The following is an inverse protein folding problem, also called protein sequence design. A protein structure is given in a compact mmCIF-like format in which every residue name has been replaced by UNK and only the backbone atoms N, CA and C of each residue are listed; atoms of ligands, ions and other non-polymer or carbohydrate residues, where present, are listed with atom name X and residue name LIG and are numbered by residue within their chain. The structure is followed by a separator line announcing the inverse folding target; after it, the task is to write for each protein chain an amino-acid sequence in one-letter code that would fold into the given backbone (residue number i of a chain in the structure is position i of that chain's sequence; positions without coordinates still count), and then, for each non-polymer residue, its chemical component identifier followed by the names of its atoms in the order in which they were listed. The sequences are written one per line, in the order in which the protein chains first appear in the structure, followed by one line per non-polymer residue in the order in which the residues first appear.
data_IF_068394496854
#
_entry.id   IF_068394496854
#
_cell.length_a   1.000
_cell.length_b   1.000
_cell.length_c   1.000
_cell.angle_alpha   90.00
_cell.angle_beta   90.00
_cell.angle_gamma   90.00
#
_symmetry.space_group_name_H-M   'P 1'
#
loop_
_entity.id
_entity.type
_entity.pdbx_description
1 polymer ?
#
# COMPACT_ATOMS: atom_id res chain seq x y z
N UNK A 1 -22.31 23.51 13.40
CA UNK A 1 -21.19 24.25 12.30
C UNK A 1 -20.39 23.23 11.84
N UNK A 2 -21.09 21.52 12.06
CA UNK A 2 -19.87 20.64 11.57
C UNK A 2 -20.22 19.34 10.59
N UNK A 3 -21.21 20.12 9.41
CA UNK A 3 -21.44 18.70 8.91
C UNK A 3 -20.74 18.91 7.57
N UNK A 4 -20.95 19.77 6.67
CA UNK A 4 -20.30 19.99 5.44
C UNK A 4 -18.74 20.24 5.50
N UNK A 5 -18.53 20.63 6.38
CA UNK A 5 -16.71 20.76 6.49
C UNK A 5 -16.20 19.23 7.04
N UNK A 6 -17.27 18.65 7.71
CA UNK A 6 -16.14 17.17 8.01
C UNK A 6 -16.78 15.90 7.33
N UNK A 7 -17.55 16.34 6.00
CA UNK A 7 -18.32 15.60 4.72
C UNK A 7 -17.08 16.15 3.51
N UNK A 8 -16.52 17.29 3.40
CA UNK A 8 -15.54 17.12 2.67
C UNK A 8 -14.33 16.93 2.93
N UNK A 9 -14.05 16.94 4.48
CA UNK A 9 -12.42 16.45 4.46
C UNK A 9 -12.57 14.90 4.82
N UNK A 10 -13.45 14.36 4.97
CA UNK A 10 -13.75 12.95 4.66
C UNK A 10 -13.74 12.83 3.48
N UNK A 11 -14.61 13.26 2.61
CA UNK A 11 -14.39 13.11 0.58
C UNK A 11 -12.80 13.51 0.55
N UNK A 12 -12.36 14.35 1.04
CA UNK A 12 -10.65 15.05 0.72
C UNK A 12 -9.96 13.45 0.74
N UNK A 13 -9.94 12.99 2.10
CA UNK A 13 -9.18 12.12 2.65
C UNK A 13 -9.46 10.48 1.38
N UNK A 14 -10.68 10.57 1.06
CA UNK A 14 -10.69 9.15 0.48
C UNK A 14 -10.15 9.92 -0.75
N UNK A 15 -10.08 10.93 -1.50
CA UNK A 15 -9.76 10.65 -2.60
C UNK A 15 -8.21 10.43 -2.86
N UNK A 16 -7.87 11.45 -1.51
CA UNK A 16 -6.22 11.05 -1.76
C UNK A 16 -5.86 9.82 -1.52
N UNK A 17 -6.36 8.99 -0.57
CA UNK A 17 -6.29 7.48 -0.49
C UNK A 17 -6.12 6.74 -1.76
N UNK A 18 -7.54 7.03 -2.46
CA UNK A 18 -7.33 6.60 -3.45
C UNK A 18 -6.11 6.86 -4.89
N UNK A 19 -6.00 7.96 -4.50
CA UNK A 19 -4.97 8.39 -5.73
C UNK A 19 -3.94 7.83 -5.43
N UNK A 20 -3.18 7.36 -3.63
CA UNK A 20 -2.02 7.12 -3.40
C UNK A 20 -1.92 5.45 -3.97
N UNK A 21 -3.15 4.67 -3.85
CA UNK A 21 -3.35 3.32 -4.22
C UNK A 21 -3.68 3.03 -5.30
N UNK A 22 -3.71 4.03 -6.71
CA UNK A 22 -3.41 4.31 -8.10
C UNK A 22 -2.08 4.26 -8.20
N UNK A 23 -1.46 5.14 -7.36
CA UNK A 23 -0.15 5.20 -7.50
C UNK A 23 0.67 3.95 -7.32
N UNK A 24 0.61 3.22 -6.24
CA UNK A 24 1.23 2.18 -5.88
C UNK A 24 0.50 1.17 -6.87
N UNK A 25 -0.43 0.66 -7.63
CA UNK A 25 -0.85 0.18 -8.46
C UNK A 25 0.01 0.37 -9.78
N UNK A 26 0.59 1.48 -10.58
CA UNK A 26 0.70 2.20 -11.19
C UNK A 26 2.32 1.62 -10.82
N UNK A 27 2.96 1.85 -9.91
CA UNK A 27 4.59 1.63 -10.21
C UNK A 27 4.67 0.10 -10.02
N UNK A 28 3.37 -0.67 -9.79
CA UNK A 28 3.71 -2.35 -9.36
C UNK A 28 3.32 -2.62 -11.36
N UNK A 29 2.74 -2.42 -11.81
CA UNK A 29 2.43 -2.38 -13.29
C UNK A 29 4.01 -1.75 -14.19
N UNK A 30 4.48 -0.93 -13.68
CA UNK A 30 5.54 0.15 -14.68
C UNK A 30 6.50 -1.19 -14.20
N UNK A 31 6.61 -1.61 -13.08
CA UNK A 31 7.61 -3.12 -12.49
C UNK A 31 7.54 -4.16 -13.11
N UNK A 32 6.36 -4.47 -13.09
CA UNK A 32 5.83 -6.01 -13.94
C UNK A 32 7.10 -6.66 -14.00
N UNK A 33 7.75 -6.03 -15.26
CA UNK A 33 8.85 -6.87 -15.95
C UNK A 33 10.14 -6.89 -15.38
N UNK A 34 10.36 -6.37 -14.33
CA UNK A 34 11.84 -5.79 -13.77
C UNK A 34 11.94 -7.17 -12.73
N UNK A 35 13.41 -7.97 -13.34
CA UNK A 35 13.60 -9.06 -12.59
C UNK A 35 13.97 -8.31 -11.12
N UNK A 36 13.58 -9.53 -10.10
CA UNK A 36 13.79 -9.33 -8.88
C UNK A 36 12.48 -8.41 -8.02
N UNK A 37 12.12 -7.63 -9.31
CA UNK A 37 11.14 -6.80 -8.59
C UNK A 37 9.96 -7.70 -7.11
N UNK A 38 9.63 -6.79 -6.28
CA UNK A 38 8.87 -7.39 -5.46
C UNK A 38 7.42 -6.35 -5.24
N UNK A 39 6.07 -6.49 -5.21
CA UNK A 39 5.26 -6.01 -5.62
C UNK A 39 4.74 -5.24 -4.14
N UNK A 40 4.40 -3.96 -4.43
CA UNK A 40 4.21 -3.44 -2.82
C UNK A 40 2.41 -3.41 -3.07
N UNK A 41 2.08 -2.89 -1.78
CA UNK A 41 0.95 -2.86 -1.37
C UNK A 41 0.46 -2.36 -0.67
N UNK A 42 -0.92 -0.72 -0.67
CA UNK A 42 -1.23 0.43 0.04
C UNK A 42 -2.48 -0.33 1.18
N UNK A 43 -1.86 0.10 2.59
CA UNK A 43 -2.83 -0.45 3.88
C UNK A 43 -3.72 0.86 4.47
N UNK A 44 -4.39 1.50 4.34
CA UNK A 44 -5.31 1.80 4.89
C UNK A 44 -5.96 1.64 6.19
N UNK A 45 -6.35 2.74 7.05
CA UNK A 45 -6.49 2.57 8.06
C UNK A 45 -7.80 3.88 8.27
N UNK A 46 -9.01 3.87 8.93
CA UNK A 46 -9.78 4.94 9.49
C UNK A 46 -9.42 5.77 10.77
N UNK A 47 -9.61 6.83 10.17
CA UNK A 47 -9.41 8.08 11.41
C UNK A 47 -10.45 7.39 12.70
N UNK A 48 -9.56 7.35 13.80
CA UNK A 48 -10.89 7.49 14.77
C UNK A 48 -12.39 8.23 14.92
N UNK A 49 -13.15 7.51 15.02
CA UNK A 49 -14.75 8.22 15.40
C UNK A 49 -14.40 8.69 16.53
N UNK A 50 -15.18 10.19 16.56
CA UNK A 50 -15.68 10.77 17.44
C UNK A 50 -17.50 9.87 18.06
N UNK A 51 -17.37 9.70 19.39
CA UNK A 51 -18.19 9.05 19.94
C UNK A 51 -18.78 10.50 20.59
N UNK A 52 -20.10 10.24 19.92
CA UNK A 52 -21.09 11.38 20.57
C UNK A 52 -21.52 10.69 22.02
N UNK A 53 -20.54 11.36 22.68
CA UNK A 53 -20.98 11.27 24.70
C UNK A 53 -22.59 11.58 24.94
N UNK A 54 -23.44 10.22 25.22
CA UNK A 54 -24.76 10.46 25.62
C UNK A 54 -25.77 9.95 24.34
N UNK A 55 -25.42 9.47 23.33
CA UNK A 55 -26.72 8.60 22.67
C UNK A 55 -25.94 7.08 22.89
N UNK A 56 -26.95 6.61 23.04
CA UNK A 56 -26.88 4.67 23.51
C UNK A 56 -27.54 4.26 22.22
N UNK A 57 -26.73 4.00 21.66
CA UNK A 57 -26.45 3.86 20.31
C UNK A 57 -25.58 4.48 19.28
N UNK A 58 -24.89 3.40 19.18
CA UNK A 58 -24.20 2.92 17.50
C UNK A 58 -24.03 4.43 16.80
N UNK A 59 -24.14 5.79 17.07
CA UNK A 59 -23.86 6.65 16.44
C UNK A 59 -22.46 7.26 16.23
N UNK A 60 -21.12 6.28 15.46
CA UNK A 60 -20.19 6.70 15.51
C UNK A 60 -19.97 7.05 14.04
N UNK A 61 -19.63 8.34 13.86
CA UNK A 61 -19.12 9.31 12.65
C UNK A 61 -17.73 9.11 12.33
N UNK A 62 -17.35 8.42 11.04
CA UNK A 62 -16.26 8.32 10.20
C UNK A 62 -15.45 9.53 10.07
N UNK A 63 -14.21 9.57 10.39
CA UNK A 63 -13.58 11.03 9.97
C UNK A 63 -12.87 10.93 8.76
N UNK A 64 -12.62 10.18 8.09
CA UNK A 64 -12.04 10.24 7.05
C UNK A 64 -11.14 8.80 6.62
N UNK A 65 -10.08 8.59 6.07
CA UNK A 65 -9.08 7.26 5.95
C UNK A 65 -7.77 7.66 5.52
N UNK A 66 -6.47 7.20 6.01
CA UNK A 66 -5.24 7.68 6.07
C UNK A 66 -4.75 6.41 5.63
N UNK A 67 -3.32 6.46 4.91
CA UNK A 67 -2.55 5.79 4.72
C UNK A 67 -1.86 5.12 5.69
N UNK A 68 -1.97 3.93 6.34
CA UNK A 68 -1.13 3.47 6.98
C UNK A 68 0.31 3.16 6.94
N UNK A 69 0.76 2.24 6.21
CA UNK A 69 1.84 2.17 5.02
C UNK A 69 1.56 1.13 3.77
N UNK A 70 2.70 1.06 3.23
CA UNK A 70 2.94 0.42 2.04
C UNK A 70 4.02 -0.96 2.18
N UNK A 71 3.40 -1.75 1.94
CA UNK A 71 4.13 -3.43 2.26
C UNK A 71 4.30 -3.73 1.27
N UNK A 72 5.72 -3.99 1.61
CA UNK A 72 6.50 -4.71 0.36
C UNK A 72 6.09 -6.68 0.64
N UNK A 73 5.53 -7.41 -0.88
CA UNK A 73 5.06 -8.75 -0.73
C UNK A 73 6.34 -9.22 -1.28
N UNK A 74 7.20 -10.28 -0.56
CA UNK A 74 8.05 -11.39 -0.69
C UNK A 74 7.93 -12.15 -1.23
N UNK A 75 7.09 -12.17 -1.52
CA UNK A 75 6.03 -13.94 -2.58
C UNK A 75 7.18 -13.95 -3.71
N UNK A 76 8.02 -15.77 -4.14
CA UNK A 76 8.27 -15.89 -5.04
C UNK A 76 8.10 -15.54 -6.25
N UNK A 77 8.77 -14.88 -7.44
CA UNK A 77 8.38 -15.21 -8.50
C UNK A 77 8.53 -16.27 -9.35
N UNK A 78 7.75 -16.45 -10.34
CA UNK A 78 8.48 -17.57 -11.60
C UNK A 78 9.52 -17.67 -11.83
N UNK A 79 11.01 -18.61 -11.96
CA UNK A 79 12.02 -18.45 -12.58
C UNK A 79 11.99 -18.59 -14.23
N UNK A 80 12.93 -17.66 -14.87
CA UNK A 80 12.78 -17.84 -16.37
C UNK A 80 14.20 -18.42 -16.38
N UNK A 81 14.46 -19.48 -17.47
CA UNK A 81 16.02 -20.08 -17.59
C UNK A 81 16.60 -19.02 -18.77
N UNK A 82 17.64 -18.19 -18.59
CA UNK A 82 18.22 -17.59 -19.57
C UNK A 82 19.43 -18.12 -20.68
N UNK A 83 19.75 -19.67 -19.92
CA UNK A 83 20.97 -19.53 -20.69
C UNK A 83 22.49 -19.48 -20.84
N UNK A 84 22.47 -18.33 -19.54
CA UNK A 84 23.74 -17.75 -19.22
C UNK A 84 24.13 -18.48 -17.67
N UNK A 85 25.44 -18.92 -17.80
CA UNK A 85 25.88 -19.49 -16.31
C UNK A 85 25.72 -18.72 -15.48
N UNK A 86 26.15 -17.56 -15.58
CA UNK A 86 26.11 -16.25 -14.72
C UNK A 86 25.08 -15.45 -13.97
N UNK A 87 24.05 -16.21 -14.89
CA UNK A 87 22.73 -15.76 -14.37
C UNK A 87 22.33 -16.52 -13.34
N UNK A 88 22.22 -15.80 -12.04
CA UNK A 88 22.29 -16.68 -10.69
C UNK A 88 20.43 -16.37 -10.29
N UNK A 89 19.69 -16.94 -9.88
CA UNK A 89 18.95 -16.21 -8.69
C UNK A 89 18.49 -17.56 -7.55
N UNK A 90 18.17 -16.37 -6.71
CA UNK A 90 17.78 -17.28 -5.19
C UNK A 90 16.19 -17.89 -5.04
N UNK A 91 16.56 -19.45 -4.81
CA UNK A 91 15.08 -20.03 -4.51
C UNK A 91 14.81 -20.02 -3.03
N UNK A 92 13.90 -19.21 -2.26
CA UNK A 92 13.82 -19.42 -0.72
C UNK A 92 14.09 -18.09 -0.71
N UNK A 93 13.84 -17.62 0.93
CA UNK A 93 14.49 -16.34 1.35
C UNK A 93 16.10 -16.27 1.37
N UNK A 94 15.96 -14.88 0.83
CA UNK A 94 17.46 -14.44 0.63
C UNK A 94 17.73 -13.47 0.28
N UNK A 95 18.91 -12.66 -0.04
CA UNK A 95 19.34 -11.66 -1.07
C UNK A 95 21.26 -11.69 -1.05
N UNK A 96 21.68 -10.96 -2.58
CA UNK A 96 23.02 -11.04 -2.64
C UNK A 96 23.26 -9.97 -2.25
N UNK A 97 24.33 -9.79 -1.65
CA UNK A 97 24.98 -8.96 -0.88
C UNK A 97 26.28 -8.04 -2.27
N UNK A 98 26.23 -7.13 -2.20
CA UNK A 98 26.72 -6.00 -3.05
C UNK A 98 27.69 -5.42 -2.62
N UNK A 99 29.08 -5.32 -2.96
CA UNK A 99 29.78 -4.61 -2.62
C UNK A 99 30.14 -3.70 -3.33
N UNK A 100 30.02 -1.91 -3.33
CA UNK A 100 29.71 -0.76 -4.38
C UNK A 100 31.04 -0.36 -4.28
N UNK A 101 31.63 -0.01 -4.79
CA UNK A 101 33.46 0.50 -5.15
C UNK A 101 32.79 2.45 -4.83
#
# INVERSE_FOLDING_TARGET
MAGLLGSLYTGNTGLHASSIGVSVVGDNIANANTTGFKTSRAHFEDLISEFIVGATGSNQLGRGVNLQRIEKLFAQGSFQNTGIPTDLGISGDGFFILNGT
#
